data_IF_857008463572
#
_entry.id   IF_857008463572
#
_cell.length_a   1.000
_cell.length_b   1.000
_cell.length_c   1.000
_cell.angle_alpha   90.00
_cell.angle_beta   90.00
_cell.angle_gamma   90.00
#
_symmetry.space_group_name_H-M   'P 1'
#
loop_
_entity.id
_entity.type
_entity.pdbx_description
1 polymer ?
#
# COMPACT_ATOMS: atom_id res chain seq x y z
N UNK A 1 -46.87 -14.95 -18.57
CA UNK A 1 -46.12 -13.82 -19.14
C UNK A 1 -44.90 -13.45 -18.60
N UNK A 2 -43.69 -13.64 -18.58
CA UNK A 2 -42.82 -13.94 -17.57
C UNK A 2 -42.10 -12.59 -18.13
N UNK A 3 -42.10 -11.62 -16.84
CA UNK A 3 -40.80 -10.35 -17.08
C UNK A 3 -39.67 -10.64 -16.96
N UNK A 4 -38.75 -10.18 -17.71
CA UNK A 4 -37.49 -10.17 -18.09
C UNK A 4 -36.67 -9.39 -16.56
N UNK A 5 -36.00 -10.15 -15.70
CA UNK A 5 -35.29 -9.44 -14.59
C UNK A 5 -34.07 -8.95 -15.15
N UNK A 6 -34.27 -7.61 -15.13
CA UNK A 6 -32.47 -6.76 -15.29
C UNK A 6 -31.71 -6.99 -14.16
N UNK A 7 -30.86 -7.67 -14.31
CA UNK A 7 -29.71 -7.76 -13.08
C UNK A 7 -29.54 -6.50 -13.58
N UNK A 8 -29.39 -5.14 -12.80
CA UNK A 8 -28.27 -4.55 -12.39
C UNK A 8 -27.36 -4.86 -11.39
N UNK A 9 -26.54 -4.92 -12.13
CA UNK A 9 -25.35 -5.19 -11.52
C UNK A 9 -25.00 -3.63 -10.80
N UNK A 10 -24.98 -3.82 -9.80
CA UNK A 10 -24.81 -3.02 -8.48
C UNK A 10 -23.13 -3.21 -8.44
N UNK A 11 -22.72 -1.82 -9.72
CA UNK A 11 -21.24 -1.53 -9.86
C UNK A 11 -21.11 -0.24 -8.33
N UNK A 12 -20.59 -1.58 -7.13
CA UNK A 12 -19.71 -1.05 -6.45
C UNK A 12 -18.99 0.38 -6.97
N UNK A 13 -18.88 1.44 -6.63
CA UNK A 13 -17.68 2.49 -7.16
C UNK A 13 -16.17 1.64 -6.74
N UNK A 14 -15.60 1.55 -7.57
CA UNK A 14 -14.06 1.40 -7.56
C UNK A 14 -13.29 2.68 -6.67
N UNK A 15 -13.88 2.53 -5.65
CA UNK A 15 -12.36 3.05 -4.88
C UNK A 15 -11.11 3.22 -5.28
N UNK A 16 -11.01 3.91 -6.28
CA UNK A 16 -9.49 3.82 -6.59
C UNK A 16 -8.83 4.89 -5.58
N UNK A 17 -8.12 3.61 -4.87
CA UNK A 17 -7.16 3.83 -3.82
C UNK A 17 -6.38 4.58 -4.36
N UNK A 18 -5.73 5.94 -3.89
CA UNK A 18 -4.72 6.64 -4.34
C UNK A 18 -3.62 6.60 -4.06
N UNK A 19 -2.46 6.16 -5.56
CA UNK A 19 -1.32 5.59 -5.71
C UNK A 19 -0.06 6.05 -4.62
N UNK A 20 -0.11 5.50 -3.18
CA UNK A 20 0.64 5.58 -2.20
C UNK A 20 2.09 5.67 -2.57
N UNK A 21 2.58 4.90 -3.67
CA UNK A 21 3.94 4.19 -3.81
C UNK A 21 4.88 5.86 -4.37
N UNK A 22 4.23 6.98 -4.68
CA UNK A 22 5.05 7.93 -5.25
C UNK A 22 4.60 9.04 -4.31
N UNK A 23 4.16 8.79 -2.71
CA UNK A 23 4.15 9.66 -1.53
C UNK A 23 5.73 9.27 -0.75
N UNK A 24 6.21 10.88 -0.65
CA UNK A 24 8.03 10.83 -0.32
C UNK A 24 7.15 10.86 0.67
N UNK A 25 7.61 9.20 1.73
CA UNK A 25 6.79 9.19 3.02
C UNK A 25 7.99 9.55 4.24
N UNK A 26 9.15 9.08 3.45
CA UNK A 26 10.52 9.01 4.28
C UNK A 26 10.75 11.24 4.22
N UNK A 27 10.84 11.78 3.06
CA UNK A 27 10.92 13.38 3.45
C UNK A 27 9.49 14.09 4.29
N UNK A 28 8.74 13.34 4.83
CA UNK A 28 7.38 13.72 5.48
C UNK A 28 7.60 13.39 7.24
N UNK A 29 7.94 12.21 7.30
CA UNK A 29 8.20 12.01 8.86
C UNK A 29 9.63 11.71 9.11
N UNK A 30 10.83 11.99 8.54
CA UNK A 30 12.47 11.77 8.59
C UNK A 30 12.48 12.97 10.40
N UNK A 31 11.97 13.93 10.29
CA UNK A 31 12.58 15.27 10.82
C UNK A 31 10.78 15.08 12.25
N UNK A 32 10.21 14.04 11.94
CA UNK A 32 8.80 14.07 12.64
C UNK A 32 8.96 13.19 13.46
N UNK A 33 8.95 13.94 15.23
CA UNK A 33 9.33 13.17 16.47
C UNK A 33 8.07 12.87 17.14
N UNK A 34 6.88 12.69 16.19
CA UNK A 34 5.57 12.41 16.85
C UNK A 34 5.45 10.88 16.79
N UNK A 35 4.54 10.36 17.58
CA UNK A 35 4.31 9.07 17.54
C UNK A 35 4.02 8.23 16.43
N UNK A 36 3.06 9.00 15.38
CA UNK A 36 2.88 8.63 14.02
C UNK A 36 4.31 8.38 13.22
N UNK A 37 5.21 9.84 13.33
CA UNK A 37 7.01 9.79 12.75
C UNK A 37 7.54 8.66 12.43
N UNK A 38 7.54 8.19 14.43
CA UNK A 38 8.02 7.28 14.64
C UNK A 38 7.92 5.77 14.29
N UNK A 39 6.37 5.54 14.13
CA UNK A 39 5.78 4.32 13.43
C UNK A 39 5.55 4.25 12.42
N UNK A 40 5.72 4.85 11.36
CA UNK A 40 5.92 5.37 10.05
C UNK A 40 7.58 4.48 9.85
N UNK A 41 8.34 5.71 10.57
CA UNK A 41 9.75 4.73 10.03
C UNK A 41 10.37 3.83 10.50
N UNK A 42 9.33 3.17 11.50
CA UNK A 42 9.58 1.38 11.50
C UNK A 42 8.79 0.68 10.58
N UNK A 43 8.10 0.87 10.33
CA UNK A 43 7.74 0.11 9.03
C UNK A 43 8.38 0.49 7.65
N UNK A 44 9.11 1.36 7.65
CA UNK A 44 9.65 1.55 6.21
C UNK A 44 11.30 0.90 6.82
N UNK A 45 11.70 0.77 7.75
CA UNK A 45 12.61 0.02 8.19
C UNK A 45 12.48 -1.63 7.87
N UNK A 46 11.44 -1.59 8.50
CA UNK A 46 11.00 -3.66 8.55
C UNK A 46 10.90 -3.54 6.90
N UNK A 47 10.12 -2.84 5.88
CA UNK A 47 10.15 -3.25 4.55
C UNK A 47 11.61 -3.27 4.10
N UNK A 48 12.30 -2.36 4.08
CA UNK A 48 13.42 -2.57 3.62
C UNK A 48 14.34 -3.61 3.94
N UNK A 49 14.43 -3.98 5.35
CA UNK A 49 15.21 -5.38 5.64
C UNK A 49 14.24 -6.79 4.75
N UNK A 50 12.98 -6.56 4.40
CA UNK A 50 12.56 -7.46 4.13
C UNK A 50 12.80 -7.57 2.70
N UNK A 51 12.77 -6.62 1.87
CA UNK A 51 13.36 -6.07 0.87
C UNK A 51 14.78 -6.71 0.26
N UNK A 52 15.80 -6.09 1.37
CA UNK A 52 17.24 -6.81 1.42
C UNK A 52 17.02 -8.78 1.51
N UNK A 53 16.70 -8.99 2.41
CA UNK A 53 15.97 -10.58 2.50
C UNK A 53 15.75 -11.12 1.20
N UNK A 54 14.80 -10.81 0.92
CA UNK A 54 14.04 -10.92 -0.33
C UNK A 54 14.94 -11.00 -1.46
N UNK A 55 15.75 -9.75 -2.03
CA UNK A 55 17.30 -9.92 -2.87
C UNK A 55 18.32 -10.64 -2.08
N UNK A 56 18.68 -11.21 -1.03
CA UNK A 56 19.47 -12.11 -0.64
C UNK A 56 19.17 -13.34 -1.20
N UNK A 57 17.60 -13.89 -1.00
CA UNK A 57 17.00 -15.23 -1.58
C UNK A 57 16.99 -14.95 -3.14
N UNK A 58 16.79 -14.31 -4.27
CA UNK A 58 16.41 -14.06 -5.50
C UNK A 58 17.84 -14.12 -6.17
N UNK A 59 19.17 -13.71 -5.50
CA UNK A 59 20.40 -13.63 -6.47
C UNK A 59 21.27 -15.40 -6.03
N UNK A 60 20.00 -16.21 -6.29
CA UNK A 60 20.42 -17.85 -6.83
C UNK A 60 19.50 -18.25 -7.79
N UNK A 61 20.19 -17.01 -9.29
CA UNK A 61 19.35 -17.74 -10.16
C UNK A 61 20.29 -17.67 -10.94
#
# INVERSE_FOLDING_TARGET
MVEPHVHTVDEEPVRLLPDVSSLPLEAIFLEDDSALGRSVRRVLEDLRQWDERYAAHGSSA
#
